data_IF_921555175948
#
_entry.id   IF_921555175948
#
_cell.length_a   1.000
_cell.length_b   1.000
_cell.length_c   1.000
_cell.angle_alpha   90.00
_cell.angle_beta   90.00
_cell.angle_gamma   90.00
#
_symmetry.space_group_name_H-M   'P 1'
#
loop_
_entity.id
_entity.type
_entity.pdbx_description
1 polymer ?
#
# COMPACT_ATOMS: atom_id res chain seq x y z
N UNK A 1 9.50 -3.17 -1.75
CA UNK A 1 10.21 -4.32 -2.26
C UNK A 1 11.66 -4.17 -1.87
N UNK A 2 12.97 -5.39 -2.02
CA UNK A 2 14.30 -5.40 -1.84
C UNK A 2 14.75 -5.15 -3.13
N UNK A 3 14.04 -5.30 -4.22
CA UNK A 3 14.94 -5.33 -5.80
C UNK A 3 16.21 -4.00 -5.88
N UNK A 4 16.86 -4.15 -6.33
CA UNK A 4 18.11 -3.59 -6.80
C UNK A 4 17.67 -2.96 -8.10
N UNK A 5 17.87 -1.01 -7.93
CA UNK A 5 18.76 -1.05 -6.87
C UNK A 5 18.79 0.04 -5.65
N UNK A 6 17.48 -0.43 -5.50
CA UNK A 6 17.41 0.22 -3.61
C UNK A 6 18.30 0.00 -2.79
N UNK A 7 18.71 1.07 -1.85
CA UNK A 7 19.91 1.64 -1.19
C UNK A 7 19.80 0.27 0.36
N UNK A 8 20.91 0.42 0.81
CA UNK A 8 20.63 -0.32 2.18
C UNK A 8 19.96 0.56 3.10
N UNK A 9 19.69 0.11 4.19
CA UNK A 9 18.51 0.70 6.04
C UNK A 9 19.55 1.17 6.06
N UNK A 10 20.91 1.15 6.26
CA UNK A 10 22.32 1.49 7.12
C UNK A 10 22.99 2.83 6.26
N UNK A 11 21.91 3.29 5.44
CA UNK A 11 22.43 4.16 3.78
C UNK A 11 22.74 5.50 4.71
N UNK A 12 23.50 6.09 4.99
CA UNK A 12 24.31 7.62 5.99
C UNK A 12 23.45 8.65 5.23
N UNK A 13 23.43 8.53 3.77
CA UNK A 13 22.60 10.15 3.04
C UNK A 13 21.06 9.87 2.91
N UNK A 14 20.68 8.93 2.87
CA UNK A 14 19.14 8.28 3.35
C UNK A 14 19.11 8.60 5.09
N UNK A 15 19.73 8.16 5.74
CA UNK A 15 19.29 8.53 6.88
C UNK A 15 18.91 9.74 7.22
N UNK A 16 20.07 10.59 6.81
CA UNK A 16 20.10 12.16 6.94
C UNK A 16 18.78 12.75 6.26
N UNK A 17 18.63 12.44 4.89
CA UNK A 17 17.43 13.31 4.71
C UNK A 17 16.27 12.15 5.30
N UNK A 18 15.88 10.98 5.82
CA UNK A 18 14.84 10.43 6.17
C UNK A 18 14.61 11.17 7.99
N UNK A 19 15.40 11.59 8.16
CA UNK A 19 15.26 12.17 9.65
C UNK A 19 15.10 13.96 9.43
N UNK A 20 15.07 14.15 8.12
CA UNK A 20 15.79 16.10 7.93
C UNK A 20 14.45 17.11 8.38
N UNK A 21 13.58 16.78 8.45
CA UNK A 21 12.26 17.52 8.93
C UNK A 21 12.04 17.01 10.26
N UNK A 22 11.94 16.47 11.18
CA UNK A 22 11.32 16.18 12.28
C UNK A 22 10.71 14.52 12.16
N UNK A 23 10.59 14.08 11.12
CA UNK A 23 10.53 12.66 10.64
C UNK A 23 11.47 11.63 11.41
N UNK A 24 10.59 10.58 11.50
CA UNK A 24 11.60 9.16 12.03
C UNK A 24 10.99 8.16 11.19
N UNK A 25 12.21 8.17 10.31
CA UNK A 25 11.59 7.43 8.71
C UNK A 25 12.00 5.93 8.75
N UNK A 26 12.21 4.93 9.46
CA UNK A 26 12.55 3.84 9.28
C UNK A 26 12.79 2.71 8.11
N UNK A 27 13.39 2.59 7.86
CA UNK A 27 13.71 1.50 6.43
C UNK A 27 13.36 0.26 6.76
N UNK A 28 12.05 -0.72 6.52
CA UNK A 28 12.27 -1.93 7.16
C UNK A 28 12.56 -2.87 5.74
N UNK A 29 13.25 -4.00 5.80
CA UNK A 29 12.85 -5.00 4.74
C UNK A 29 11.58 -5.65 4.01
N UNK A 30 11.18 -6.28 3.05
CA UNK A 30 10.15 -6.53 2.71
C UNK A 30 10.11 -8.04 2.81
N UNK A 31 9.46 -9.30 2.83
CA UNK A 31 9.54 -10.58 2.76
C UNK A 31 9.87 -11.05 1.28
N UNK A 32 10.76 -11.62 0.76
CA UNK A 32 11.17 -11.58 -0.92
C UNK A 32 9.88 -11.97 -1.79
N UNK A 33 9.30 -11.46 -2.70
CA UNK A 33 8.23 -12.02 -3.68
C UNK A 33 6.66 -11.76 -2.81
N UNK A 34 6.82 -11.14 -2.35
CA UNK A 34 5.61 -10.83 -1.57
C UNK A 34 4.80 -9.30 -1.42
N UNK A 35 4.40 -9.07 -3.06
CA UNK A 35 3.61 -7.74 -3.86
C UNK A 35 2.17 -7.69 -2.85
N UNK A 36 2.47 -8.76 -2.09
CA UNK A 36 0.81 -8.56 -1.42
C UNK A 36 0.92 -7.44 0.37
N UNK A 37 2.00 -7.58 0.37
CA UNK A 37 2.77 -6.63 1.74
C UNK A 37 2.97 -5.23 1.49
N UNK A 38 3.29 -5.34 -0.51
CA UNK A 38 3.46 -3.25 -0.58
C UNK A 38 2.07 -2.94 -1.11
N UNK A 39 1.70 -1.58 -0.47
CA UNK A 39 0.71 -1.17 -0.97
C UNK A 39 0.38 -0.92 -2.08
N UNK A 40 1.64 -0.22 -2.91
CA UNK A 40 1.21 0.12 -4.06
C UNK A 40 1.14 -1.59 -5.13
N UNK A 41 1.44 -2.45 -4.73
CA UNK A 41 1.14 -3.48 -5.64
C UNK A 41 -0.18 -3.71 -5.72
N UNK A 42 -0.54 -4.09 -3.87
CA UNK A 42 -1.71 -5.07 -3.50
C UNK A 42 -2.93 -3.95 -4.24
N UNK A 43 -2.85 -2.95 -4.49
CA UNK A 43 -3.92 -2.09 -4.90
C UNK A 43 -3.91 -0.39 -5.26
N UNK A 44 -2.80 0.25 -5.13
CA UNK A 44 -2.60 1.11 -5.18
C UNK A 44 -2.47 1.95 -6.91
N UNK A 45 -1.58 0.98 -7.54
CA UNK A 45 -1.72 1.20 -8.91
C UNK A 45 -2.37 -0.24 -9.85
N UNK A 46 -3.17 -0.84 -9.49
CA UNK A 46 -4.54 -1.14 -9.97
C UNK A 46 -5.80 0.53 -9.66
N UNK A 47 -5.67 0.97 -8.79
CA UNK A 47 -6.23 1.70 -8.39
C UNK A 47 -6.49 2.88 -9.22
N UNK A 48 -5.42 3.74 -9.24
CA UNK A 48 -4.54 4.71 -10.58
C UNK A 48 -4.58 3.92 -11.91
N UNK A 49 -4.36 2.97 -12.30
CA UNK A 49 -4.77 2.21 -13.59
C UNK A 49 -5.71 1.73 -14.41
N UNK A 50 -7.32 2.05 -13.30
CA UNK A 50 -8.60 1.35 -13.59
C UNK A 50 -8.78 3.11 -13.83
N UNK A 51 -8.17 4.28 -13.06
CA UNK A 51 -8.90 5.96 -13.60
C UNK A 51 -8.30 6.20 -14.68
N UNK A 52 -6.66 6.06 -15.03
CA UNK A 52 -6.04 6.34 -15.94
C UNK A 52 -6.30 5.94 -17.66
N UNK A 53 -7.30 4.21 -17.49
CA UNK A 53 -7.97 3.51 -18.30
C UNK A 53 -9.14 3.98 -18.60
N UNK A 54 -9.83 4.90 -17.98
CA UNK A 54 -11.19 5.37 -18.62
C UNK A 54 -10.87 6.59 -19.19
N UNK A 55 -9.83 7.20 -19.77
CA UNK A 55 -8.63 7.98 -20.34
C UNK A 55 -8.33 7.30 -21.25
N UNK A 56 -8.39 8.02 -23.03
CA UNK A 56 -7.71 7.52 -24.42
C UNK A 56 -6.48 8.09 -23.64
N UNK A 57 -5.57 7.85 -24.37
CA UNK A 57 -4.09 8.07 -24.81
C UNK A 57 -3.46 7.76 -25.78
N UNK A 58 -2.71 8.37 -26.43
CA UNK A 58 -2.24 8.00 -27.85
C UNK A 58 -0.35 8.36 -28.00
N UNK A 59 -0.70 8.64 -26.79
CA UNK A 59 0.73 9.78 -27.17
C UNK A 59 1.47 8.83 -25.33
N UNK A 60 2.89 8.88 -25.71
CA UNK A 60 3.34 8.98 -24.20
C UNK A 60 3.35 10.04 -23.06
N UNK A 61 3.23 11.52 -23.54
CA UNK A 61 2.54 12.67 -22.83
C UNK A 61 1.34 12.67 -22.45
N UNK A 62 0.21 11.88 -23.04
CA UNK A 62 -1.29 11.95 -23.10
C UNK A 62 -1.29 10.51 -21.61
N UNK A 63 -0.67 10.39 -22.07
CA UNK A 63 -0.55 8.74 -20.68
C UNK A 63 0.19 9.67 -19.59
N UNK A 64 0.94 10.20 -19.27
CA UNK A 64 1.85 10.59 -18.23
C UNK A 64 0.54 11.18 -17.71
N UNK A 65 0.27 12.20 -18.53
CA UNK A 65 -0.71 13.74 -17.90
C UNK A 65 -2.17 12.66 -17.43
N UNK A 66 -2.16 11.72 -17.90
CA UNK A 66 -3.80 10.84 -18.10
C UNK A 66 -3.42 10.28 -16.11
N UNK A 67 -2.29 9.76 -16.03
CA UNK A 67 -1.77 9.08 -14.64
C UNK A 67 -1.10 10.01 -13.55
N UNK A 68 -1.09 11.11 -13.99
CA UNK A 68 -0.65 12.76 -13.26
C UNK A 68 -2.02 12.96 -12.68
N UNK A 69 -2.93 12.74 -13.43
CA UNK A 69 -4.60 13.50 -13.29
C UNK A 69 -5.09 12.36 -12.56
N UNK A 70 -4.88 11.49 -12.92
CA UNK A 70 -5.60 10.19 -11.86
C UNK A 70 -4.66 10.06 -10.35
N UNK A 71 -3.72 10.32 -10.15
CA UNK A 71 -3.06 10.20 -9.01
C UNK A 71 -3.49 11.95 -8.16
N UNK A 72 -3.82 12.94 -8.56
CA UNK A 72 -4.60 14.06 -7.79
C UNK A 72 -5.61 13.74 -7.40
N UNK A 73 -6.23 13.34 -8.56
CA UNK A 73 -8.05 13.05 -8.18
C UNK A 73 -7.91 11.59 -7.11
N UNK A 74 -7.61 10.70 -7.04
CA UNK A 74 -7.14 9.77 -6.27
C UNK A 74 -7.15 10.26 -4.77
N UNK A 75 -8.73 10.02 -3.94
CA UNK A 75 -9.05 10.46 -2.68
C UNK A 75 -7.95 9.28 -1.71
N UNK A 76 -6.93 10.25 -0.64
CA UNK A 76 -6.92 10.22 0.45
C UNK A 76 -7.56 9.30 1.36
N UNK A 77 -8.68 9.22 1.41
CA UNK A 77 -9.91 8.33 1.94
C UNK A 77 -9.87 7.15 1.67
N UNK A 78 -9.68 6.74 0.18
CA UNK A 78 -10.39 6.07 -0.28
C UNK A 78 -8.33 5.04 -0.30
N UNK A 79 -7.50 5.74 -0.04
CA UNK A 79 -6.15 5.23 -0.14
C UNK A 79 -5.73 4.88 1.46
N UNK A 80 -6.80 4.92 2.51
CA UNK A 80 -6.78 4.14 3.77
C UNK A 80 -7.24 2.84 3.57
N UNK A 81 -8.50 2.58 2.62
CA UNK A 81 -8.67 1.01 2.45
C UNK A 81 -8.33 0.15 1.73
N UNK A 82 -6.68 0.79 1.57
CA UNK A 82 -5.24 -0.31 0.70
C UNK A 82 -4.44 -0.11 1.95
N UNK A 83 -4.29 0.85 2.99
CA UNK A 83 -3.63 0.16 4.25
C UNK A 83 -4.09 -1.33 5.04
N UNK A 84 -5.57 -0.52 5.61
CA UNK A 84 -6.82 -1.75 5.98
C UNK A 84 -6.39 -3.34 5.31
N UNK A 85 -6.45 -3.41 4.02
CA UNK A 85 -6.77 -4.36 3.51
C UNK A 85 -4.90 -4.71 3.54
N UNK A 86 -3.85 -4.29 3.47
CA UNK A 86 -2.65 -4.84 3.95
C UNK A 86 -2.60 -5.11 5.49
N UNK A 87 -2.93 -4.31 6.25
CA UNK A 87 -3.36 -5.31 7.82
C UNK A 87 -3.78 -6.69 7.74
N UNK A 88 -4.92 -6.58 7.07
CA UNK A 88 -5.85 -7.70 6.92
C UNK A 88 -5.14 -9.12 6.46
N UNK A 89 -4.61 -8.49 5.43
CA UNK A 89 -3.58 -9.21 4.80
C UNK A 89 -2.53 -10.04 5.71
N UNK A 90 -1.67 -9.30 5.84
CA UNK A 90 -0.72 -9.32 7.50
C UNK A 90 -1.41 -10.39 8.75
N UNK A 91 -2.39 -10.16 9.06
CA UNK A 91 -3.27 -11.09 9.99
C UNK A 91 -3.68 -12.65 9.37
N UNK A 92 -3.98 -12.67 7.79
CA UNK A 92 -4.03 -13.50 7.35
C UNK A 92 -2.93 -14.45 6.96
N UNK A 93 -1.53 -13.90 6.69
CA UNK A 93 -0.52 -14.50 6.58
C UNK A 93 -0.07 -15.03 7.92
N UNK A 94 0.24 -14.32 8.79
CA UNK A 94 0.54 -15.06 10.23
C UNK A 94 -0.60 -16.15 10.59
N UNK A 95 -1.57 -16.37 10.71
CA UNK A 95 -3.40 -17.42 11.06
C UNK A 95 -2.36 -18.88 9.59
N UNK A 96 -1.85 -18.46 8.92
CA UNK A 96 -1.14 -19.11 7.67
C UNK A 96 0.13 -19.62 7.98
N UNK A 97 0.85 -19.19 8.92
CA UNK A 97 1.97 -19.34 9.53
C UNK A 97 3.22 -19.18 8.67
N UNK A 98 2.50 -18.07 7.87
CA UNK A 98 3.79 -17.19 6.48
C UNK A 98 3.71 -17.73 5.28
N UNK A 99 2.58 -18.89 5.02
CA UNK A 99 1.72 -18.86 3.88
C UNK A 99 1.27 -18.13 3.09
N UNK A 100 1.11 -17.91 2.02
CA UNK A 100 0.00 -17.19 1.32
C UNK A 100 -1.00 -17.27 0.44
N UNK A 101 -1.57 -18.97 1.26
CA UNK A 101 -2.91 -19.37 0.54
C UNK A 101 -3.78 -18.90 1.43
N UNK A 102 -4.13 -17.87 0.99
CA UNK A 102 -5.49 -16.91 1.97
C UNK A 102 -6.44 -16.19 0.65
N UNK A 103 -7.46 -16.43 0.82
CA UNK A 103 -8.24 -15.12 -0.04
C UNK A 103 -8.06 -13.67 0.40
N UNK A 104 -7.81 -12.89 -0.48
CA UNK A 104 -8.04 -11.33 0.72
C UNK A 104 -9.27 -10.86 1.79
N UNK A 105 -9.65 -10.68 2.38
CA UNK A 105 -10.32 -10.88 3.38
C UNK A 105 -11.07 -9.34 2.68
N UNK A 106 -12.55 -9.30 2.80
CA UNK A 106 -13.88 -8.48 2.56
C UNK A 106 -14.26 -7.78 4.00
N UNK A 107 -13.93 -6.68 4.28
CA UNK A 107 -14.54 -6.21 5.64
C UNK A 107 -15.70 -5.12 5.66
N UNK A 108 -16.15 -4.72 4.12
CA UNK A 108 -17.42 -3.68 4.02
C UNK A 108 -16.83 -2.24 3.80
N UNK A 109 -15.54 -2.08 3.76
CA UNK A 109 -14.38 -0.94 4.32
C UNK A 109 -15.40 0.42 3.52
N UNK A 110 -16.38 0.50 2.62
CA UNK A 110 -17.40 1.63 1.95
C UNK A 110 -18.28 1.72 3.04
N UNK A 111 -19.35 0.86 3.56
CA UNK A 111 -19.78 0.60 4.09
C UNK A 111 -19.57 1.58 5.83
N UNK A 112 -18.38 1.12 6.32
CA UNK A 112 -17.79 1.50 7.60
C UNK A 112 -17.53 2.46 7.38
N UNK A 113 -16.91 3.04 6.53
CA UNK A 113 -16.58 4.28 6.14
C UNK A 113 -17.49 5.18 5.95
N UNK A 114 -19.10 5.13 5.50
CA UNK A 114 -19.99 6.02 5.57
C UNK A 114 -20.83 6.05 6.73
N UNK A 115 -20.35 5.10 7.46
CA UNK A 115 -21.23 5.28 9.32
C UNK A 115 -20.37 6.11 9.76
N UNK A 116 -18.96 6.49 9.92
CA UNK A 116 -17.84 6.81 10.65
C UNK A 116 -17.32 5.61 11.74
N UNK A 117 -17.21 4.46 10.89
CA UNK A 117 -17.00 3.32 12.08
C UNK A 117 -15.26 2.47 10.99
N UNK A 118 -14.95 2.82 10.02
CA UNK A 118 -13.73 2.64 9.60
C UNK A 118 -12.62 2.67 10.43
N UNK A 119 -12.58 1.24 10.92
CA UNK A 119 -11.25 1.87 11.79
C UNK A 119 -9.79 2.33 11.26
N UNK A 120 -8.87 2.99 11.81
CA UNK A 120 -7.72 3.30 11.00
C UNK A 120 -6.35 2.14 11.62
N UNK A 121 -6.81 1.48 12.20
CA UNK A 121 -5.87 -0.13 12.60
C UNK A 121 -6.30 -1.25 13.04
N UNK A 122 -6.26 -2.37 12.45
CA UNK A 122 -6.92 -3.45 12.73
C UNK A 122 -5.80 -3.84 13.96
N UNK A 123 -6.69 -4.34 14.85
CA UNK A 123 -6.63 -5.41 15.90
C UNK A 123 -5.74 -7.00 15.44
N UNK A 124 -4.96 -7.28 16.12
CA UNK A 124 -4.10 -8.55 15.98
C UNK A 124 -4.60 -8.94 16.68
N UNK A 125 -4.81 -10.54 16.76
CA UNK A 125 -5.37 -11.27 17.70
C UNK A 125 -3.89 -11.53 18.88
N UNK A 126 -3.58 -11.50 19.85
CA UNK A 126 -2.79 -11.90 20.93
C UNK A 126 -1.94 -13.32 20.70
N UNK A 127 -3.07 -13.93 20.52
CA UNK A 127 -2.46 -15.56 20.14
C UNK A 127 -1.68 -16.08 18.69
N UNK A 128 -1.82 -14.96 17.71
CA UNK A 128 -1.27 -14.67 16.66
C UNK A 128 0.54 -14.17 16.76
N UNK A 129 0.42 -13.60 18.05
CA UNK A 129 1.69 -13.05 18.29
C UNK A 129 2.95 -13.53 18.71
#
# INVERSE_FOLDING_TARGET
>A
DNAKPHIKNDDPEFMAVANSDGFNIERFFQPPNSPDLNTNDLGYFRALQSLQSAKKANTVDELVNSVMQAFNDYSPTKLNRIFLTLQSVMVEIMKAKGHNNFSIPHMGKAHLEAIDMLPRNLMVDEDLV
#
